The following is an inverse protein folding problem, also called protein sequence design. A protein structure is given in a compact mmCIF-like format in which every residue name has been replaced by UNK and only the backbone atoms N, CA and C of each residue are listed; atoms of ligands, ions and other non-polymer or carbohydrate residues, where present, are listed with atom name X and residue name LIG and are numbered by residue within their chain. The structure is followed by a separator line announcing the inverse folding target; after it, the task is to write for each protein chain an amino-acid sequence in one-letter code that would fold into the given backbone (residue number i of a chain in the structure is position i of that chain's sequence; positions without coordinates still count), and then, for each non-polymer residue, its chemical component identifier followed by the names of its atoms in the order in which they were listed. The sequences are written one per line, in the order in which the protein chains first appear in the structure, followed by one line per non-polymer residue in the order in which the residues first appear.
data_IF_438183323669
#
_entry.id   IF_438183323669
#
_cell.length_a   1.000
_cell.length_b   1.000
_cell.length_c   1.000
_cell.angle_alpha   90.00
_cell.angle_beta   90.00
_cell.angle_gamma   90.00
#
_symmetry.space_group_name_H-M   'P 1'
#
loop_
_entity.id
_entity.type
_entity.pdbx_description
1 polymer ?
#
# COMPACT_ATOMS: atom_id res chain seq x y z
N UNK A 1 -12.84 6.79 -8.42
CA UNK A 1 -11.93 7.42 -9.53
C UNK A 1 -10.53 7.24 -8.32
N UNK A 2 -9.34 7.26 -9.55
CA UNK A 2 -8.12 7.00 -8.94
C UNK A 2 -7.36 8.22 -9.01
N UNK A 3 -6.25 8.26 -8.34
CA UNK A 3 -5.05 9.65 -8.27
C UNK A 3 -4.11 9.25 -7.91
N UNK A 4 -2.82 9.90 -8.08
CA UNK A 4 -1.58 9.69 -7.94
C UNK A 4 -1.08 10.70 -7.30
N UNK A 5 -0.30 10.99 -6.49
CA UNK A 5 0.13 12.30 -5.73
C UNK A 5 1.96 11.83 -5.92
N UNK A 6 2.67 12.81 -6.56
CA UNK A 6 3.80 12.77 -7.08
C UNK A 6 4.41 13.38 -6.62
N UNK A 7 6.14 13.32 -5.45
CA UNK A 7 6.84 14.56 -4.80
C UNK A 7 7.80 14.31 -5.90
N UNK A 8 8.48 15.05 -6.02
CA UNK A 8 9.57 15.28 -7.25
C UNK A 8 10.50 16.36 -6.73
N UNK A 9 12.03 16.21 -7.05
CA UNK A 9 13.04 16.76 -6.67
C UNK A 9 13.81 16.88 -8.22
N UNK A 10 14.30 18.35 -8.18
CA UNK A 10 15.09 18.66 -9.44
C UNK A 10 14.59 17.77 -10.74
N UNK A 11 13.30 17.69 -10.89
CA UNK A 11 12.10 17.06 -11.84
C UNK A 11 12.81 15.82 -11.69
N UNK A 12 13.20 15.13 -11.15
CA UNK A 12 13.19 13.51 -10.74
C UNK A 12 12.32 13.33 -9.72
N UNK A 13 11.24 11.95 -9.84
CA UNK A 13 10.42 11.18 -8.48
C UNK A 13 10.78 11.07 -7.76
N UNK A 14 10.97 11.49 -6.58
CA UNK A 14 10.88 11.07 -5.00
C UNK A 14 10.38 9.85 -4.20
N UNK A 15 9.04 10.37 -4.06
CA UNK A 15 8.34 9.53 -3.60
C UNK A 15 6.53 9.40 -4.28
N UNK A 16 5.67 8.91 -4.37
CA UNK A 16 4.87 8.57 -5.04
C UNK A 16 3.49 7.91 -3.75
N UNK A 17 1.92 8.54 -3.97
CA UNK A 17 1.23 7.86 -3.45
C UNK A 17 -0.32 7.87 -4.17
N UNK A 18 -1.15 6.47 -4.78
CA UNK A 18 -1.97 5.94 -4.93
C UNK A 18 -2.86 6.13 -4.02
N UNK A 19 -4.22 6.70 -4.51
CA UNK A 19 -5.29 6.88 -3.51
C UNK A 19 -6.64 6.40 -4.76
N UNK A 20 -7.79 5.65 -4.00
CA UNK A 20 -8.88 5.74 -4.67
C UNK A 20 -9.85 6.08 -4.09
N UNK A 21 -10.75 6.81 -4.63
CA UNK A 21 -12.22 7.67 -3.90
C UNK A 21 -13.70 6.53 -4.37
N UNK A 22 -14.18 7.03 -3.56
CA UNK A 22 -15.91 6.46 -4.30
C UNK A 22 -16.42 6.88 -2.76
N UNK A 23 -17.10 7.98 -3.57
CA UNK A 23 -18.05 9.00 -3.21
C UNK A 23 -17.57 9.41 -1.72
N UNK A 24 -18.01 9.63 -0.63
CA UNK A 24 -17.36 10.17 0.27
C UNK A 24 -16.03 9.40 1.36
N UNK A 25 -15.96 8.32 0.52
CA UNK A 25 -14.94 7.42 1.28
C UNK A 25 -13.74 7.23 0.11
N UNK A 26 -12.26 7.07 0.81
CA UNK A 26 -11.23 7.13 0.12
C UNK A 26 -10.53 5.68 0.24
N UNK A 27 -9.17 5.63 0.01
CA UNK A 27 -8.55 4.22 0.03
C UNK A 27 -7.16 4.63 -0.51
N UNK A 28 -5.69 4.95 0.89
CA UNK A 28 -4.56 4.72 0.81
C UNK A 28 -4.35 3.06 -0.23
N UNK A 29 -4.03 3.04 -0.85
CA UNK A 29 -3.55 1.79 -1.95
C UNK A 29 -2.08 1.24 -1.68
N UNK A 30 -1.23 2.76 -2.11
CA UNK A 30 0.24 2.20 -2.41
C UNK A 30 1.02 3.37 -2.50
N UNK A 31 2.28 2.92 -1.79
CA UNK A 31 3.15 4.21 -2.09
C UNK A 31 4.49 3.74 -2.40
N UNK A 32 5.32 4.13 -2.61
CA UNK A 32 6.65 4.04 -3.10
C UNK A 32 7.52 5.30 -2.76
N UNK A 33 8.70 5.11 -2.24
CA UNK A 33 9.36 6.48 -2.10
C UNK A 33 11.06 5.67 -2.39
N UNK A 34 12.16 6.86 -2.96
CA UNK A 34 13.47 6.24 -2.95
C UNK A 34 14.00 6.16 -1.21
N UNK A 35 14.51 5.21 -0.88
CA UNK A 35 15.21 5.10 -0.09
C UNK A 35 16.36 5.80 0.79
N UNK A 36 17.33 6.41 -0.35
CA UNK A 36 17.89 7.14 -0.50
C UNK A 36 18.24 8.41 0.18
N UNK A 37 16.60 8.94 -0.08
CA UNK A 37 16.12 10.46 0.33
C UNK A 37 15.20 10.32 1.12
N UNK A 38 15.29 9.43 1.93
CA UNK A 38 14.59 9.86 3.21
C UNK A 38 14.40 10.34 3.95
N UNK A 39 16.03 11.32 4.02
CA UNK A 39 15.65 13.01 4.77
C UNK A 39 14.35 13.96 4.61
N UNK A 40 14.18 14.07 3.03
CA UNK A 40 13.65 15.05 2.57
C UNK A 40 12.04 13.97 3.15
N UNK A 41 11.97 13.43 3.77
CA UNK A 41 10.59 13.04 3.98
C UNK A 41 9.29 12.77 3.10
N UNK A 42 9.73 13.02 2.07
CA UNK A 42 9.10 13.21 0.90
C UNK A 42 7.11 11.75 0.88
N UNK A 43 7.72 10.88 1.17
CA UNK A 43 5.88 9.96 1.95
C UNK A 43 5.18 11.14 2.64
N UNK A 44 5.82 11.59 3.98
CA UNK A 44 5.11 12.32 4.43
C UNK A 44 4.00 13.63 3.62
N UNK A 45 5.29 14.10 2.62
CA UNK A 45 4.34 15.13 1.61
C UNK A 45 3.38 14.90 0.84
N UNK A 46 4.23 13.31 0.25
CA UNK A 46 2.30 13.03 -0.67
C UNK A 46 1.51 12.68 -0.05
N UNK A 47 1.31 12.17 1.29
CA UNK A 47 0.07 11.67 2.07
C UNK A 47 -0.43 13.14 2.51
N UNK A 48 0.19 13.81 2.73
CA UNK A 48 -0.45 14.95 2.95
C UNK A 48 -1.52 16.24 1.85
N UNK A 49 -0.33 16.13 0.91
CA UNK A 49 -1.29 16.56 -0.44
C UNK A 49 -2.48 15.72 -0.79
N UNK A 50 -2.01 14.31 -0.40
CA UNK A 50 -3.53 13.68 -0.72
C UNK A 50 -4.63 13.61 -0.11
N UNK A 51 -4.11 13.69 1.33
CA UNK A 51 -5.67 14.18 2.47
C UNK A 51 -5.89 15.25 2.15
N UNK A 52 -5.35 16.48 1.92
CA UNK A 52 -5.92 17.65 1.63
C UNK A 52 -6.86 17.67 0.67
N UNK A 53 -6.32 17.27 -0.66
CA UNK A 53 -7.19 16.88 -2.09
C UNK A 53 -8.19 16.59 -1.77
N UNK A 54 -8.04 15.19 -1.06
CA UNK A 54 -9.19 14.09 -0.44
C UNK A 54 -10.55 14.98 0.07
N UNK A 55 -9.73 15.72 1.55
CA UNK A 55 -10.93 16.80 1.90
C UNK A 55 -11.37 18.42 1.35
N UNK A 56 -11.07 18.55 -0.01
CA UNK A 56 -11.48 19.54 -0.67
C UNK A 56 -12.64 18.80 -2.04
N UNK A 57 -12.38 17.52 -2.14
CA UNK A 57 -13.44 16.37 -2.57
C UNK A 57 -14.48 16.32 -1.82
N UNK A 58 -14.68 16.61 -0.68
CA UNK A 58 -15.80 15.95 0.21
C UNK A 58 -15.53 14.78 0.56
N UNK A 59 -14.41 14.44 0.64
CA UNK A 59 -14.06 12.93 1.18
C UNK A 59 -14.12 13.03 2.97
N UNK A 60 -15.11 12.13 3.55
CA UNK A 60 -15.09 12.04 5.31
C UNK A 60 -14.35 10.91 5.84
N UNK A 61 -13.87 9.90 5.00
CA UNK A 61 -13.01 8.70 5.68
C UNK A 61 -12.05 8.37 4.84
N UNK A 62 -10.98 8.10 5.21
CA UNK A 62 -9.85 7.60 4.51
C UNK A 62 -9.43 6.46 5.26
N UNK A 63 -9.27 5.31 4.04
CA UNK A 63 -8.74 3.97 4.92
C UNK A 63 -7.80 3.94 4.57
N UNK A 64 -6.54 3.73 5.54
CA UNK A 64 -5.17 3.46 5.26
C UNK A 64 -4.83 1.77 4.67
N UNK A 65 -5.57 1.20 4.29
CA UNK A 65 -5.59 -0.17 4.03
C UNK A 65 -4.75 -1.00 5.07
N UNK A 66 -4.39 -2.18 4.70
CA UNK A 66 -4.28 -3.45 5.24
C UNK A 66 -2.68 -3.52 5.64
N UNK A 67 -2.26 -3.79 6.85
CA UNK A 67 -0.90 -3.61 7.07
C UNK A 67 -0.52 -5.05 8.16
N UNK A 68 0.42 -6.04 7.64
CA UNK A 68 0.75 -7.08 8.44
C UNK A 68 1.64 -7.00 9.42
N UNK A 69 1.34 -7.48 10.65
CA UNK A 69 1.88 -6.98 11.98
C UNK A 69 3.19 -7.28 12.32
N UNK A 70 3.82 -7.63 11.32
CA UNK A 70 5.38 -8.01 11.44
C UNK A 70 5.95 -7.00 10.74
N UNK A 71 5.31 -5.74 9.90
CA UNK A 71 5.52 -4.53 9.28
C UNK A 71 5.11 -3.19 10.42
N UNK A 72 6.16 -3.74 11.20
CA UNK A 72 6.36 -2.15 12.77
C UNK A 72 6.30 -0.76 12.11
N UNK A 73 7.48 -0.62 10.99
CA UNK A 73 7.47 0.25 10.31
C UNK A 73 6.43 1.00 9.36
N UNK A 74 5.77 0.25 8.56
CA UNK A 74 4.67 0.83 7.81
C UNK A 74 3.62 1.35 8.85
N UNK A 75 3.47 0.40 10.50
CA UNK A 75 2.17 0.16 10.95
C UNK A 75 2.29 1.57 12.14
N UNK A 76 3.73 2.57 12.07
CA UNK A 76 4.05 2.98 13.49
C UNK A 76 3.85 4.71 12.14
N UNK A 77 4.05 4.29 10.92
CA UNK A 77 4.00 5.44 9.94
C UNK A 77 2.45 5.75 9.81
N UNK A 78 1.42 4.42 9.52
CA UNK A 78 0.11 5.30 9.74
C UNK A 78 -0.62 5.77 10.79
N UNK A 79 0.04 5.26 12.10
CA UNK A 79 -0.57 5.35 13.09
C UNK A 79 -0.29 7.41 13.66
N UNK A 80 1.09 7.60 13.25
CA UNK A 80 1.28 8.72 12.82
C UNK A 80 0.54 9.82 12.40
N UNK A 81 -0.50 9.47 11.59
CA UNK A 81 -1.58 10.37 10.63
C UNK A 81 -2.61 10.23 12.44
N UNK A 82 -2.72 9.69 13.19
CA UNK A 82 -3.85 9.47 13.75
C UNK A 82 -4.51 8.94 13.58
N UNK A 83 -4.59 7.84 13.00
CA UNK A 83 -5.38 6.77 12.80
C UNK A 83 -5.91 5.68 13.58
N UNK A 84 -7.25 5.50 13.43
CA UNK A 84 -7.84 3.84 14.02
C UNK A 84 -7.59 2.74 13.69
N UNK A 85 -7.10 1.47 14.45
CA UNK A 85 -6.50 0.44 14.29
C UNK A 85 -7.68 -0.78 14.32
N UNK A 86 -8.34 -1.51 13.22
CA UNK A 86 -8.65 -2.33 13.61
C UNK A 86 -8.26 -4.10 13.21
N UNK A 87 -8.23 -4.65 13.83
CA UNK A 87 -7.85 -6.04 13.40
C UNK A 87 -8.90 -6.68 12.69
N UNK A 88 -8.41 -7.29 11.68
CA UNK A 88 -9.24 -7.76 10.42
C UNK A 88 -8.73 -9.46 10.72
N UNK A 89 -9.59 -10.05 11.11
CA UNK A 89 -9.84 -11.72 10.82
C UNK A 89 -9.89 -12.28 9.84
N UNK A 90 -9.35 -13.42 9.31
CA UNK A 90 -9.56 -13.75 8.40
C UNK A 90 -9.32 -15.80 8.28
N UNK A 91 -10.97 -15.60 7.94
CA UNK A 91 -11.32 -17.03 8.14
C UNK A 91 -11.48 -18.27 6.66
N UNK A 92 -10.96 -19.23 6.74
CA UNK A 92 -10.97 -20.01 5.25
C UNK A 92 -11.60 -21.21 5.69
N UNK A 93 -13.05 -21.14 5.05
CA UNK A 93 -14.20 -22.43 5.45
C UNK A 93 -13.67 -23.43 4.38
N UNK A 94 -13.76 -24.80 4.67
CA UNK A 94 -14.15 -25.95 3.39
C UNK A 94 -15.35 -25.88 3.62
N UNK A 95 -15.71 -25.89 1.78
CA UNK A 95 -16.82 -25.88 1.42
C UNK A 95 -17.87 -27.00 2.09
N UNK A 96 -17.19 -28.18 2.61
CA UNK A 96 -17.82 -28.75 3.25
C UNK A 96 -18.75 -28.36 4.84
N UNK A 97 -18.01 -27.13 5.03
CA UNK A 97 -18.41 -26.55 5.99
C UNK A 97 -17.95 -27.09 7.67
N UNK A 98 -17.00 -28.34 7.43
CA UNK A 98 -17.05 -28.93 8.93
C UNK A 98 -15.60 -28.39 9.93
N UNK A 99 -14.69 -27.03 8.95
CA UNK A 99 -13.68 -27.10 9.35
C UNK A 99 -13.06 -25.81 8.99
N UNK A 100 -13.01 -25.30 10.04
CA UNK A 100 -11.91 -23.95 9.57
C UNK A 100 -10.51 -23.64 9.62
N UNK A 101 -10.06 -23.84 8.29
CA UNK A 101 -9.10 -23.79 7.95
C UNK A 101 -7.80 -22.72 8.00
N UNK A 102 -7.09 -23.11 9.31
CA UNK A 102 -6.27 -21.69 9.54
C UNK A 102 -5.33 -21.52 8.27
N UNK A 103 -5.05 -20.84 8.30
CA UNK A 103 -4.42 -20.45 6.90
C UNK A 103 -2.79 -19.97 6.97
N UNK A 104 -1.86 -21.29 6.68
CA UNK A 104 -0.45 -21.85 7.04
C UNK A 104 0.20 -20.15 6.82
N UNK A 105 1.06 -19.16 7.99
CA UNK A 105 1.81 -18.26 7.30
C UNK A 105 2.38 -18.52 5.92
N UNK A 106 2.00 -16.93 5.33
CA UNK A 106 1.81 -17.25 3.90
C UNK A 106 3.87 -16.28 3.90
N UNK A 107 4.77 -17.46 3.59
CA UNK A 107 6.01 -16.76 3.66
C UNK A 107 6.30 -16.10 2.39
N UNK A 108 5.67 -14.68 2.14
CA UNK A 108 5.80 -13.91 1.40
C UNK A 108 7.47 -13.24 1.52
N UNK A 109 8.02 -13.51 2.15
CA UNK A 109 9.56 -13.32 2.05
C UNK A 109 10.22 -13.66 0.91
N UNK A 110 10.03 -14.65 0.19
CA UNK A 110 11.01 -15.31 -0.80
C UNK A 110 10.31 -14.67 -1.99
N UNK A 111 9.66 -13.91 -2.47
CA UNK A 111 9.10 -13.01 -3.65
C UNK A 111 9.79 -11.37 -3.28
N UNK A 112 9.61 -10.81 -2.36
CA UNK A 112 10.37 -9.83 -2.20
C UNK A 112 11.47 -9.64 -2.21
N UNK A 113 12.45 -10.90 -1.98
CA UNK A 113 14.15 -11.25 -2.34
C UNK A 113 14.38 -11.00 -3.49
N UNK A 114 13.15 -11.70 -4.28
CA UNK A 114 13.93 -12.14 -5.48
C UNK A 114 13.23 -10.66 -6.40
N UNK A 115 12.44 -10.15 -6.44
CA UNK A 115 12.11 -9.18 -6.95
C UNK A 115 12.78 -7.73 -6.43
N UNK A 116 13.18 -7.70 -5.41
CA UNK A 116 14.02 -6.47 -4.67
C UNK A 116 14.84 -6.22 -5.28
N UNK A 117 16.24 -7.11 -5.96
CA UNK A 117 16.92 -7.29 -6.51
C UNK A 117 17.05 -7.48 -8.24
N UNK A 118 16.05 -7.42 -8.95
CA UNK A 118 15.84 -7.60 -10.44
C UNK A 118 15.65 -6.35 -11.06
N UNK A 119 16.71 -5.69 -11.56
CA UNK A 119 16.45 -4.42 -12.71
C UNK A 119 14.93 -3.91 -12.83
N UNK A 120 14.78 -2.80 -13.23
CA UNK A 120 13.55 -2.40 -12.87
C UNK A 120 12.43 -3.28 -14.92
N UNK A 121 13.56 -3.42 -15.47
CA UNK A 121 13.14 -3.66 -16.98
C UNK A 121 12.71 -5.29 -16.90
N UNK A 122 12.93 -6.02 -15.67
CA UNK A 122 12.60 -7.34 -15.45
C UNK A 122 11.56 -7.45 -14.91
N UNK A 123 11.43 -6.39 -13.51
CA UNK A 123 10.15 -6.41 -12.56
C UNK A 123 9.21 -6.04 -13.52
N UNK A 124 9.00 -5.42 -14.84
CA UNK A 124 7.27 -5.03 -15.66
C UNK A 124 7.64 -5.85 -16.09
N UNK A 125 8.61 -6.75 -17.06
CA UNK A 125 8.71 -8.04 -17.76
C UNK A 125 7.61 -9.28 -17.26
N UNK A 126 7.88 -9.20 -15.61
CA UNK A 126 7.70 -10.40 -15.01
C UNK A 126 5.85 -9.92 -14.61
N UNK A 127 5.89 -8.72 -14.36
CA UNK A 127 4.63 -7.94 -13.56
C UNK A 127 3.70 -8.10 -14.58
N UNK A 128 4.25 -8.07 -16.82
CA UNK A 128 3.08 -8.15 -17.27
C UNK A 128 2.56 -9.77 -17.54
N UNK A 129 3.88 -10.54 -17.60
CA UNK A 129 3.33 -11.87 -17.28
C UNK A 129 2.33 -12.82 -15.99
N UNK A 130 2.62 -11.78 -15.33
CA UNK A 130 2.24 -13.00 -13.81
C UNK A 130 0.77 -11.95 -13.49
N UNK A 131 0.72 -11.15 -13.36
CA UNK A 131 -0.67 -10.25 -13.12
C UNK A 131 -1.64 -10.63 -14.04
N UNK A 132 -1.77 -11.33 -15.27
CA UNK A 132 -3.29 -11.90 -16.06
C UNK A 132 -3.40 -12.92 -14.83
N UNK A 133 -2.60 -13.91 -13.76
CA UNK A 133 -2.47 -15.02 -13.33
C UNK A 133 -2.79 -15.14 -11.98
N UNK A 134 -2.56 -14.04 -11.25
CA UNK A 134 -2.97 -13.75 -9.62
C UNK A 134 -4.03 -13.60 -9.49
N UNK A 135 -5.34 -13.57 -10.27
CA UNK A 135 -7.06 -13.67 -8.93
C UNK A 135 -6.35 -14.82 -8.64
#
# INVERSE_FOLDING_TARGET
MGFTVLAQRDSRPIAAAVFFRFGKNALYKYAASDKRLQEFRANNLVMWQGIQFLLRNGVEKLHFGRTECENDGLRRFKLSWDTQEEIINYYRVDPSGRQCLVPAPRNSGFHKRVFGKLPLVFNRLAGSILYPHLD
#
